data_IF_291798238645
#
_entry.id   IF_291798238645
#
_cell.length_a   1.000
_cell.length_b   1.000
_cell.length_c   1.000
_cell.angle_alpha   90.00
_cell.angle_beta   90.00
_cell.angle_gamma   90.00
#
_symmetry.space_group_name_H-M   'P 1'
#
loop_
_entity.id
_entity.type
_entity.pdbx_description
1 polymer ?
#
# COMPACT_ATOMS: atom_id res chain seq x y z
N UNK A 1 -30.84 -23.11 -3.96
CA UNK A 1 -29.73 -22.50 -4.55
C UNK A 1 -30.33 -21.32 -4.08
N UNK A 2 -29.44 -20.67 -2.90
CA UNK A 2 -29.81 -19.18 -2.69
C UNK A 2 -29.21 -18.26 -4.03
N UNK A 3 -29.87 -17.28 -4.43
CA UNK A 3 -29.19 -16.34 -5.26
C UNK A 3 -28.28 -15.34 -4.64
N UNK A 4 -27.19 -15.11 -5.36
CA UNK A 4 -26.05 -14.50 -4.86
C UNK A 4 -26.92 -13.42 -4.97
N UNK A 5 -26.91 -12.79 -4.01
CA UNK A 5 -27.02 -11.13 -3.82
C UNK A 5 -25.86 -10.16 -3.82
N UNK A 6 -26.65 -9.29 -4.69
CA UNK A 6 -25.96 -8.03 -5.39
C UNK A 6 -25.74 -6.81 -4.71
N UNK A 7 -24.97 -6.06 -4.29
CA UNK A 7 -25.12 -4.63 -3.41
C UNK A 7 -24.38 -3.54 -4.79
N UNK A 8 -25.16 -2.64 -4.72
CA UNK A 8 -25.18 -1.06 -5.43
C UNK A 8 -25.14 -0.19 -5.06
N UNK A 9 -24.87 1.03 -5.37
CA UNK A 9 -24.22 2.21 -5.20
C UNK A 9 -25.49 3.12 -5.70
N UNK A 10 -26.08 3.49 -5.76
CA UNK A 10 -27.27 4.65 -6.72
C UNK A 10 -27.03 6.20 -6.32
N UNK A 11 -26.57 7.11 -6.90
CA UNK A 11 -26.52 8.29 -6.98
C UNK A 11 -27.84 9.36 -7.47
N UNK A 12 -28.78 9.60 -6.15
CA UNK A 12 -30.41 9.90 -6.66
C UNK A 12 -29.93 11.64 -6.36
N UNK A 13 -31.23 12.17 -6.94
CA UNK A 13 -31.40 13.66 -7.28
C UNK A 13 -31.90 13.54 -5.54
N UNK A 14 -32.29 15.02 -5.06
CA UNK A 14 -33.17 15.33 -4.01
C UNK A 14 -34.81 14.92 -4.22
N UNK A 15 -34.82 15.45 -5.40
CA UNK A 15 -36.84 15.41 -5.72
C UNK A 15 -36.78 13.90 -6.36
N UNK A 16 -36.07 12.79 -5.97
CA UNK A 16 -36.31 11.68 -6.50
C UNK A 16 -37.70 10.91 -5.28
N UNK A 17 -37.47 11.23 -3.61
CA UNK A 17 -37.80 11.40 -2.57
C UNK A 17 -38.72 12.41 -2.17
N UNK A 18 -39.97 12.22 -1.36
CA UNK A 18 -40.54 13.05 -0.84
C UNK A 18 -39.63 13.24 0.78
N UNK A 19 -39.44 14.30 0.51
CA UNK A 19 -38.36 14.44 1.94
C UNK A 19 -39.82 15.39 3.25
N UNK A 20 -41.33 15.39 2.76
CA UNK A 20 -41.80 15.75 3.63
C UNK A 20 -42.72 14.30 3.89
N UNK A 21 -42.52 13.64 3.75
CA UNK A 21 -43.32 12.44 4.16
C UNK A 21 -41.79 11.06 5.05
N UNK A 22 -42.09 10.40 5.26
CA UNK A 22 -41.03 9.14 5.98
C UNK A 22 -40.40 8.80 4.59
N UNK A 23 -39.05 8.56 4.96
CA UNK A 23 -38.29 7.99 3.30
C UNK A 23 -38.24 6.41 3.54
N UNK A 24 -38.56 6.19 4.68
CA UNK A 24 -38.58 4.43 4.86
C UNK A 24 -40.15 3.88 4.11
N UNK A 25 -39.76 3.26 3.01
CA UNK A 25 -40.95 2.71 2.60
C UNK A 25 -41.53 3.09 1.01
N UNK A 26 -40.94 4.29 1.33
CA UNK A 26 -40.78 5.14 0.08
C UNK A 26 -40.27 4.15 -1.29
N UNK A 27 -40.71 4.15 -2.51
CA UNK A 27 -39.95 3.63 -4.28
C UNK A 27 -39.43 4.77 -4.95
N UNK A 28 -39.10 4.23 -5.74
CA UNK A 28 -38.36 5.23 -6.74
C UNK A 28 -37.75 4.46 -8.12
N UNK A 29 -38.08 4.71 -9.24
CA UNK A 29 -37.84 4.31 -10.55
C UNK A 29 -36.76 5.40 -11.33
N UNK A 30 -35.95 4.30 -11.95
CA UNK A 30 -34.93 4.48 -12.72
C UNK A 30 -34.60 3.47 -13.87
N UNK A 31 -34.41 4.58 -15.03
CA UNK A 31 -34.42 3.31 -15.88
C UNK A 31 -33.02 4.03 -17.06
N UNK A 32 -32.54 2.41 -17.62
CA UNK A 32 -31.33 2.62 -18.18
C UNK A 32 -31.11 3.31 -19.56
N UNK A 33 -32.08 4.48 -19.55
CA UNK A 33 -31.95 4.59 -20.95
C UNK A 33 -32.05 6.25 -21.31
N UNK A 34 -31.94 6.99 -20.61
CA UNK A 34 -32.47 8.65 -20.41
C UNK A 34 -31.11 9.81 -21.12
N UNK A 35 -29.77 9.54 -20.25
CA UNK A 35 -29.25 10.55 -20.49
C UNK A 35 -27.73 10.68 -20.08
N UNK A 36 -27.39 9.33 -19.78
CA UNK A 36 -25.85 9.17 -19.10
C UNK A 36 -24.94 8.36 -19.98
N UNK A 37 -23.58 7.98 -19.46
CA UNK A 37 -22.33 7.00 -20.33
C UNK A 37 -22.99 6.03 -20.31
N UNK A 38 -22.70 5.55 -22.04
CA UNK A 38 -23.15 4.37 -21.77
C UNK A 38 -22.43 2.59 -21.19
N UNK A 39 -21.67 3.27 -20.85
CA UNK A 39 -20.57 1.78 -20.75
C UNK A 39 -20.35 1.30 -19.51
N UNK A 40 -21.09 1.55 -18.04
CA UNK A 40 -20.67 0.92 -17.25
C UNK A 40 -22.08 1.09 -16.54
N UNK A 41 -22.85 2.57 -16.29
CA UNK A 41 -24.42 2.23 -15.49
C UNK A 41 -25.03 0.88 -15.82
N UNK A 42 -25.05 0.54 -17.25
CA UNK A 42 -26.01 0.11 -18.38
C UNK A 42 -25.83 -1.93 -18.09
N UNK A 43 -24.00 -1.47 -17.66
CA UNK A 43 -24.04 -3.38 -17.01
C UNK A 43 -25.03 -3.55 -15.63
N UNK A 44 -24.48 -2.52 -14.40
CA UNK A 44 -25.05 -2.60 -13.50
C UNK A 44 -26.97 -2.88 -13.42
N UNK A 45 -27.10 -2.14 -14.11
CA UNK A 45 -28.90 -2.39 -14.38
C UNK A 45 -29.34 -3.68 -15.17
N UNK A 46 -28.09 -4.52 -16.19
CA UNK A 46 -28.72 -5.64 -16.28
C UNK A 46 -28.37 -7.03 -15.65
N UNK A 47 -27.21 -7.13 -14.29
CA UNK A 47 -27.11 -7.44 -13.22
C UNK A 47 -28.03 -7.03 -12.12
N UNK A 48 -29.05 -6.40 -12.18
CA UNK A 48 -30.00 -6.35 -10.79
C UNK A 48 -31.05 -7.19 -11.36
N UNK A 49 -31.48 -7.76 -10.11
CA UNK A 49 -32.20 -8.48 -9.56
C UNK A 49 -33.13 -8.25 -8.34
N UNK A 50 -34.23 -8.74 -8.60
CA UNK A 50 -34.71 -8.53 -6.82
C UNK A 50 -34.34 -9.15 -5.73
N UNK A 51 -34.59 -7.63 -4.59
CA UNK A 51 -33.75 -9.02 -3.45
C UNK A 51 -32.17 -7.85 -3.00
N UNK A 52 -32.19 -7.46 -4.50
CA UNK A 52 -30.07 -7.46 -4.43
C UNK A 52 -30.37 -5.28 -3.06
N UNK A 53 -29.39 -5.31 -2.59
CA UNK A 53 -29.11 -4.23 -1.82
C UNK A 53 -28.78 -3.38 -2.64
N UNK A 54 -29.31 -2.22 -2.11
CA UNK A 54 -28.79 -0.56 -2.66
C UNK A 54 -28.75 0.67 -1.62
N UNK A 55 -27.24 0.98 -1.80
CA UNK A 55 -26.96 2.24 -0.73
C UNK A 55 -27.58 3.84 -1.91
N UNK A 56 -28.17 4.32 -1.09
CA UNK A 56 -28.70 5.67 -1.71
C UNK A 56 -27.76 7.06 -1.23
N UNK A 57 -27.63 7.93 -2.37
CA UNK A 57 -26.63 8.58 -1.67
C UNK A 57 -27.25 9.98 -2.63
N UNK A 58 -27.29 10.94 -2.28
CA UNK A 58 -27.68 12.69 -2.57
C UNK A 58 -26.48 13.13 -2.77
N UNK A 59 -26.77 12.88 -4.14
CA UNK A 59 -25.25 14.29 -4.73
C UNK A 59 -26.23 15.67 -4.62
N UNK A 60 -27.32 16.03 -5.12
CA UNK A 60 -27.55 17.19 -4.86
C UNK A 60 -27.73 18.23 -3.53
N UNK A 61 -27.52 19.38 -3.52
CA UNK A 61 -27.65 19.82 -2.14
C UNK A 61 -26.32 19.42 -1.50
N UNK A 62 -25.26 18.87 -1.57
CA UNK A 62 -24.49 18.29 -0.63
C UNK A 62 -24.60 17.23 0.93
N UNK A 63 -25.96 16.55 0.59
CA UNK A 63 -26.88 16.03 1.57
C UNK A 63 -26.28 14.55 1.96
N UNK A 64 -25.53 14.22 0.77
CA UNK A 64 -24.23 13.04 1.45
C UNK A 64 -25.74 11.69 1.67
N UNK A 65 -24.84 10.54 1.85
CA UNK A 65 -25.55 9.32 2.33
C UNK A 65 -26.72 9.12 3.16
N UNK A 66 -28.00 9.08 2.12
CA UNK A 66 -29.84 8.74 2.55
C UNK A 66 -29.93 7.65 3.31
N UNK A 67 -29.42 6.60 2.73
CA UNK A 67 -29.97 5.16 3.35
C UNK A 67 -29.66 4.00 2.70
N UNK A 68 -30.23 3.15 2.77
CA UNK A 68 -29.69 1.76 2.03
C UNK A 68 -31.32 0.93 1.76
N UNK A 69 -31.51 0.07 1.45
CA UNK A 69 -32.66 -0.52 0.98
C UNK A 69 -32.50 -1.50 0.01
N UNK A 70 -33.72 -2.45 -0.61
CA UNK A 70 -33.47 -3.02 -2.01
C UNK A 70 -34.27 -2.80 -3.17
N UNK A 71 -33.52 -3.79 -4.32
CA UNK A 71 -34.20 -3.80 -5.34
C UNK A 71 -35.72 -4.62 -5.52
N UNK A 72 -37.07 -3.98 -5.83
CA UNK A 72 -38.37 -4.85 -5.63
C UNK A 72 -38.80 -4.66 -6.78
N UNK A 73 -38.37 -4.28 -7.89
CA UNK A 73 -39.06 -5.01 -9.10
C UNK A 73 -37.84 -4.66 -10.65
N UNK A 74 -37.99 -5.47 -11.29
CA UNK A 74 -36.66 -5.15 -12.35
C UNK A 74 -37.57 -5.64 -13.79
N UNK A 75 -37.70 -4.70 -14.05
CA UNK A 75 -38.50 -4.93 -15.77
C UNK A 75 -37.82 -4.63 -16.98
N UNK A 76 -37.71 -5.29 -18.31
CA UNK A 76 -37.11 -5.21 -19.90
C UNK A 76 -38.48 -4.54 -20.31
N UNK A 77 -38.14 -3.15 -20.78
CA UNK A 77 -39.43 -2.41 -22.06
C UNK A 77 -38.60 -2.60 -23.09
N UNK A 78 -39.73 -2.01 -23.90
CA UNK A 78 -39.29 -2.09 -25.26
C UNK A 78 -38.23 -1.32 -25.36
N UNK A 79 -37.42 -1.53 -26.76
CA UNK A 79 -35.63 -1.55 -27.07
C UNK A 79 -34.30 -1.31 -25.62
N UNK A 80 -34.54 -2.79 -25.72
CA UNK A 80 -33.73 -3.03 -24.56
C UNK A 80 -33.42 -2.11 -22.92
N UNK A 81 -34.52 -1.19 -22.77
CA UNK A 81 -34.34 0.03 -21.69
C UNK A 81 -35.01 -1.08 -20.10
N UNK A 82 -34.25 -0.89 -19.47
CA UNK A 82 -34.37 -1.62 -17.94
C UNK A 82 -34.77 -0.67 -16.98
N UNK A 83 -36.06 -0.99 -16.11
CA UNK A 83 -36.43 -0.21 -15.44
C UNK A 83 -36.21 -0.39 -14.18
N UNK A 84 -36.27 -0.46 -13.18
CA UNK A 84 -35.55 -0.98 -12.06
C UNK A 84 -36.00 0.22 -11.10
N UNK A 85 -36.99 -0.61 -10.11
CA UNK A 85 -38.14 0.24 -8.77
C UNK A 85 -36.44 -0.33 -7.05
N UNK A 86 -36.46 0.80 -6.60
CA UNK A 86 -36.02 0.49 -5.11
C UNK A 86 -36.77 0.85 -4.45
N UNK A 87 -36.71 0.33 -3.26
CA UNK A 87 -37.57 0.71 -2.25
C UNK A 87 -36.17 0.96 -0.57
N UNK A 88 -36.21 2.45 -0.23
CA UNK A 88 -35.49 2.70 0.72
C UNK A 88 -35.95 1.87 2.41
N UNK A 89 -35.04 1.28 2.72
CA UNK A 89 -35.31 0.30 4.12
C UNK A 89 -34.87 1.22 5.43
N UNK A 90 -33.66 2.15 5.38
CA UNK A 90 -33.58 2.66 6.48
C UNK A 90 -32.77 3.91 6.12
N UNK A 91 -32.75 4.90 6.85
CA UNK A 91 -32.39 6.05 6.69
C UNK A 91 -31.08 5.72 7.89
N UNK A 92 -29.91 6.53 7.09
CA UNK A 92 -28.55 6.24 7.40
C UNK A 92 -28.26 8.05 8.01
N UNK A 93 -27.01 8.20 8.86
CA UNK A 93 -26.17 9.62 9.08
C UNK A 93 -25.81 10.09 7.76
N UNK A 94 -26.36 11.44 7.18
CA UNK A 94 -25.97 12.25 5.71
C UNK A 94 -24.28 12.13 5.73
N UNK A 95 -23.58 10.80 5.60
CA UNK A 95 -21.93 11.11 5.52
C UNK A 95 -21.89 11.74 4.18
N UNK A 96 -20.77 12.88 3.96
CA UNK A 96 -20.52 13.33 2.63
C UNK A 96 -19.37 12.33 1.91
N UNK A 97 -19.36 12.20 0.59
CA UNK A 97 -18.26 11.42 -0.12
C UNK A 97 -17.01 11.67 0.57
N UNK A 98 -16.63 12.91 0.87
CA UNK A 98 -15.09 13.31 0.93
C UNK A 98 -14.64 12.83 2.87
N UNK A 99 -15.92 12.26 3.37
CA UNK A 99 -16.23 11.62 4.62
C UNK A 99 -15.81 10.29 4.26
N UNK A 100 -16.46 9.67 3.74
CA UNK A 100 -16.26 8.08 3.19
C UNK A 100 -14.88 7.91 2.56
N UNK A 101 -14.29 8.79 1.97
CA UNK A 101 -12.77 9.04 0.70
C UNK A 101 -12.11 8.70 2.21
N UNK A 102 -12.09 8.89 3.56
CA UNK A 102 -11.10 8.53 4.39
C UNK A 102 -11.11 6.96 4.48
N UNK A 103 -11.58 6.37 4.55
CA UNK A 103 -11.47 5.27 4.58
C UNK A 103 -11.04 4.63 3.32
N UNK A 104 -9.29 3.89 3.61
CA UNK A 104 -8.95 3.27 2.74
C UNK A 104 -9.79 2.47 1.92
N UNK A 105 -10.63 1.66 2.10
CA UNK A 105 -11.46 0.52 1.73
C UNK A 105 -12.54 1.24 0.59
N UNK A 106 -12.84 2.56 1.02
CA UNK A 106 -13.85 3.12 0.26
C UNK A 106 -13.28 4.28 -0.90
N UNK A 107 -11.86 4.81 -0.50
CA UNK A 107 -11.46 5.44 -1.03
C UNK A 107 -11.27 5.48 -2.93
N UNK A 108 -10.94 4.44 -3.18
CA UNK A 108 -10.79 4.05 -4.77
C UNK A 108 -12.31 4.14 -5.32
N UNK A 109 -13.41 3.14 -4.54
CA UNK A 109 -14.55 3.45 -5.11
C UNK A 109 -15.09 4.28 -4.82
N UNK A 110 -14.64 5.37 -3.83
CA UNK A 110 -15.78 6.86 -4.05
C UNK A 110 -15.36 7.84 -4.92
N UNK A 111 -14.17 7.37 -5.07
CA UNK A 111 -13.12 8.68 -6.57
C UNK A 111 -13.62 7.99 -7.93
N UNK A 112 -13.94 6.43 -8.17
CA UNK A 112 -13.86 6.14 -9.58
C UNK A 112 -15.92 6.07 -9.84
N UNK A 113 -17.10 6.61 -8.83
CA UNK A 113 -18.27 6.57 -8.97
C UNK A 113 -18.86 7.88 -9.38
N UNK A 114 -18.07 8.54 -9.35
CA UNK A 114 -18.32 10.14 -9.28
C UNK A 114 -19.35 10.56 -10.67
N UNK A 115 -19.62 10.02 -11.36
CA UNK A 115 -19.84 10.01 -12.99
C UNK A 115 -21.55 8.98 -12.91
N UNK A 116 -21.21 7.81 -12.19
CA UNK A 116 -22.01 6.93 -12.85
C UNK A 116 -23.57 6.46 -11.96
N UNK A 117 -24.29 6.77 -12.07
CA UNK A 117 -25.47 7.09 -12.01
C UNK A 117 -26.02 5.46 -11.10
N UNK A 118 -25.43 4.17 -10.95
CA UNK A 118 -25.69 3.36 -10.73
C UNK A 118 -24.54 2.27 -10.59
N UNK A 119 -23.76 1.78 -9.57
CA UNK A 119 -22.47 0.74 -9.34
C UNK A 119 -22.91 -0.15 -8.55
N UNK A 120 -21.92 -1.72 -8.86
CA UNK A 120 -21.81 -2.41 -8.04
C UNK A 120 -20.80 -1.92 -7.28
N UNK A 121 -20.94 -2.67 -5.83
CA UNK A 121 -19.90 -2.69 -5.12
C UNK A 121 -19.82 -4.05 -4.43
N UNK A 122 -18.69 -4.07 -3.08
CA UNK A 122 -18.87 -5.50 -2.81
C UNK A 122 -19.51 -5.54 -1.76
N UNK A 123 -19.76 -6.73 -0.95
CA UNK A 123 -20.61 -6.87 0.02
C UNK A 123 -19.86 -5.86 1.55
N UNK A 124 -18.58 -5.89 1.29
CA UNK A 124 -17.70 -5.26 2.09
C UNK A 124 -17.69 -4.07 2.69
N UNK A 125 -18.05 -3.39 0.94
CA UNK A 125 -18.21 -2.10 1.17
C UNK A 125 -18.90 -1.51 1.37
N UNK A 126 -20.33 -2.39 1.26
CA UNK A 126 -21.81 -2.19 1.83
C UNK A 126 -22.01 -1.89 2.95
N UNK A 127 -21.48 -2.93 3.90
CA UNK A 127 -21.60 -3.31 5.00
C UNK A 127 -21.23 -2.60 5.93
N UNK A 128 -19.64 -2.01 5.58
CA UNK A 128 -18.66 -0.81 6.01
C UNK A 128 -19.53 0.37 6.06
N UNK A 129 -20.18 1.05 4.93
CA UNK A 129 -21.03 1.80 4.36
C UNK A 129 -22.32 2.28 5.67
N UNK A 130 -23.33 1.20 5.62
CA UNK A 130 -24.10 1.07 6.61
C UNK A 130 -23.81 1.21 8.22
N UNK A 131 -22.99 0.60 8.33
CA UNK A 131 -22.20 1.01 9.58
C UNK A 131 -21.77 1.89 9.97
N UNK A 132 -20.96 2.44 9.49
CA UNK A 132 -20.77 3.65 9.12
C UNK A 132 -21.65 5.23 8.90
N UNK A 133 -23.03 4.13 8.64
CA UNK A 133 -24.22 5.49 8.12
C UNK A 133 -24.78 5.42 9.81
N UNK A 134 -24.80 4.18 10.40
CA UNK A 134 -25.92 4.10 11.34
C UNK A 134 -25.10 4.60 12.34
N UNK A 135 -23.82 5.07 12.62
CA UNK A 135 -22.92 5.19 13.77
C UNK A 135 -22.01 4.34 14.50
N UNK A 136 -22.43 2.69 13.92
CA UNK A 136 -21.59 1.58 14.70
C UNK A 136 -20.17 1.68 15.02
N UNK A 137 -19.87 2.58 13.67
CA UNK A 137 -18.49 2.74 13.59
C UNK A 137 -17.87 4.14 13.00
N UNK A 138 -17.33 4.40 13.12
CA UNK A 138 -15.82 5.89 12.50
C UNK A 138 -14.73 5.15 12.03
N UNK A 139 -15.07 6.25 11.48
CA UNK A 139 -13.43 6.25 10.31
C UNK A 139 -12.14 6.52 11.16
N UNK A 140 -11.02 5.66 11.84
CA UNK A 140 -10.06 6.11 12.47
C UNK A 140 -9.22 7.62 11.59
N UNK A 141 -8.90 8.07 12.44
CA UNK A 141 -7.93 9.22 11.94
C UNK A 141 -6.64 9.27 12.81
N UNK A 142 -5.82 9.73 12.32
CA UNK A 142 -4.62 9.46 12.91
C UNK A 142 -3.63 10.81 12.10
N UNK A 143 -3.22 10.85 13.63
CA UNK A 143 -2.34 12.27 14.07
C UNK A 143 -0.68 12.53 14.45
N UNK A 144 -0.08 13.20 13.76
CA UNK A 144 1.40 13.05 14.25
C UNK A 144 1.67 14.61 15.52
N UNK A 145 1.82 14.29 16.39
CA UNK A 145 2.19 15.38 17.05
C UNK A 145 3.55 15.72 18.24
N UNK A 146 3.98 16.32 17.49
CA UNK A 146 5.71 16.82 18.08
C UNK A 146 5.59 17.95 19.45
N UNK A 147 6.04 17.09 20.38
CA UNK A 147 6.55 17.91 21.91
C UNK A 147 7.98 17.73 22.39
N UNK A 148 7.72 18.83 23.56
CA UNK A 148 9.15 18.77 23.99
C UNK A 148 8.94 17.96 25.48
N UNK A 149 7.89 17.90 26.02
CA UNK A 149 7.33 17.60 27.48
C UNK A 149 7.58 15.96 26.97
N UNK A 150 8.09 15.31 28.11
CA UNK A 150 7.42 14.25 28.35
C UNK A 150 6.50 13.56 28.45
N UNK A 151 6.16 12.35 28.25
CA UNK A 151 4.64 11.37 28.76
C UNK A 151 4.95 10.27 29.73
N UNK A 152 4.32 10.07 30.35
CA UNK A 152 3.89 8.97 31.31
C UNK A 152 3.07 8.68 30.66
N UNK A 153 2.52 6.90 30.65
CA UNK A 153 1.42 6.23 30.04
C UNK A 153 0.16 6.25 31.03
N UNK A 154 -1.04 6.39 30.69
CA UNK A 154 -2.22 6.84 31.23
C UNK A 154 -2.67 7.98 31.83
N UNK A 155 -1.72 8.62 31.77
CA UNK A 155 -2.22 10.42 31.78
C UNK A 155 -2.76 11.53 30.65
N UNK A 156 -3.37 12.19 31.39
CA UNK A 156 -4.10 13.22 31.03
C UNK A 156 -3.26 14.59 30.06
N UNK A 157 -2.51 15.19 29.18
CA UNK A 157 -2.09 16.20 29.01
C UNK A 157 -2.84 17.60 28.53
N UNK A 158 -2.34 18.65 28.35
CA UNK A 158 -2.66 19.79 28.00
C UNK A 158 -1.46 20.46 26.81
N UNK A 159 -1.98 19.92 25.99
CA UNK A 159 -1.31 20.72 24.49
C UNK A 159 -1.92 21.86 23.75
N UNK A 160 -1.14 23.15 24.28
CA UNK A 160 -1.22 24.11 23.81
C UNK A 160 -1.32 24.51 21.98
N UNK A 161 -2.41 25.17 21.46
CA UNK A 161 -2.25 25.53 20.18
C UNK A 161 -1.50 26.34 19.67
N UNK A 162 -1.37 27.54 20.62
CA UNK A 162 -0.10 28.89 20.19
C UNK A 162 0.81 28.76 21.49
N UNK A 163 2.13 29.37 20.92
CA UNK A 163 2.87 29.38 21.77
C UNK A 163 2.90 30.80 22.91
N UNK A 164 3.83 30.74 23.98
CA UNK A 164 3.84 31.41 24.92
C UNK A 164 3.33 33.08 24.14
N UNK A 165 3.47 33.24 23.28
CA UNK A 165 3.17 34.90 22.60
C UNK A 165 1.80 34.89 22.08
N UNK A 166 1.66 33.86 22.04
CA UNK A 166 -0.29 33.89 21.01
C UNK A 166 0.45 33.80 19.60
N UNK A 167 1.86 33.09 18.98
CA UNK A 167 1.54 32.89 17.61
C UNK A 167 1.15 31.65 17.45
N UNK A 168 0.41 31.25 16.42
CA UNK A 168 -0.35 29.23 16.61
C UNK A 168 0.67 28.90 15.99
N UNK A 169 0.90 28.01 16.72
CA UNK A 169 1.72 26.62 16.15
C UNK A 169 1.89 25.96 14.83
N UNK A 170 2.56 25.81 14.25
CA UNK A 170 2.82 25.11 12.59
C UNK A 170 1.73 24.20 13.03
N UNK A 171 0.91 23.80 11.91
CA UNK A 171 0.25 22.69 11.66
C UNK A 171 -1.61 23.31 12.39
N UNK A 172 -1.68 24.36 12.57
CA UNK A 172 -2.63 24.60 13.55
C UNK A 172 -4.13 24.49 13.16
N UNK A 173 -4.50 24.61 11.52
CA UNK A 173 -5.47 24.10 11.06
C UNK A 173 -6.17 22.27 11.64
N UNK A 174 -5.05 21.70 11.87
CA UNK A 174 -5.10 20.56 12.43
C UNK A 174 -5.70 20.14 13.69
N UNK A 175 -5.49 21.26 14.96
CA UNK A 175 -6.20 20.99 15.42
C UNK A 175 -7.60 21.28 15.72
N UNK A 176 -7.80 22.36 14.95
CA UNK A 176 -9.11 22.70 14.61
C UNK A 176 -10.10 21.39 13.82
N UNK A 177 -9.40 20.58 13.50
CA UNK A 177 -10.38 19.60 12.85
C UNK A 177 -10.25 18.89 13.83
N UNK A 178 -9.92 18.37 15.01
CA UNK A 178 -9.29 16.84 15.86
C UNK A 178 -10.61 16.90 16.05
N UNK A 179 -11.00 15.78 16.58
CA UNK A 179 -12.54 15.32 17.46
C UNK A 179 -11.82 14.23 18.47
N UNK A 180 -12.70 13.96 19.81
CA UNK A 180 -12.21 13.34 20.47
C UNK A 180 -12.49 11.64 20.11
N UNK A 181 -11.20 11.21 20.42
CA UNK A 181 -10.93 9.57 20.14
C UNK A 181 -10.07 9.36 18.64
N UNK A 182 -9.58 10.78 18.00
CA UNK A 182 -8.64 11.09 17.20
C UNK A 182 -7.38 10.39 17.57
N UNK A 183 -6.59 9.64 17.19
CA UNK A 183 -5.22 8.93 17.45
C UNK A 183 -4.12 9.52 17.36
N UNK A 184 -3.30 9.51 18.08
CA UNK A 184 -1.85 10.83 18.24
C UNK A 184 -0.91 9.49 18.00
N UNK A 185 0.01 10.15 17.32
CA UNK A 185 1.80 9.77 17.57
C UNK A 185 2.82 10.46 18.21
N UNK A 186 3.25 10.13 19.49
CA UNK A 186 3.62 10.96 20.19
C UNK A 186 4.97 11.08 19.68
N UNK A 187 5.64 12.49 19.17
CA UNK A 187 6.94 12.49 18.69
C UNK A 187 7.71 13.53 19.69
N UNK A 188 8.67 13.20 20.35
CA UNK A 188 9.60 13.93 20.83
C UNK A 188 10.75 14.42 20.92
N UNK A 189 10.70 15.96 20.93
CA UNK A 189 12.30 16.29 20.81
C UNK A 189 13.17 16.03 20.90
N UNK A 190 13.09 16.03 22.14
CA UNK A 190 14.33 16.22 23.60
C UNK A 190 15.03 14.35 23.39
N UNK A 191 13.57 13.32 22.89
CA UNK A 191 13.78 12.04 23.03
C UNK A 191 14.54 11.85 21.74
N UNK A 192 15.45 12.12 21.30
CA UNK A 192 16.65 11.93 20.31
C UNK A 192 15.75 12.51 19.02
N UNK A 193 14.65 12.95 19.03
CA UNK A 193 13.73 13.07 17.96
C UNK A 193 13.14 11.78 17.37
N UNK A 194 12.65 11.25 18.22
CA UNK A 194 11.78 10.03 18.09
C UNK A 194 10.37 10.03 18.50
N UNK A 195 9.36 8.86 17.96
CA UNK A 195 8.49 8.81 18.00
C UNK A 195 8.40 8.08 19.52
N UNK A 196 7.14 8.43 20.42
CA UNK A 196 7.77 7.78 21.90
C UNK A 196 6.39 7.17 22.58
N UNK A 197 5.83 7.60 21.88
CA UNK A 197 4.87 6.44 21.62
C UNK A 197 3.09 6.81 20.95
N UNK A 198 1.78 6.38 21.55
CA UNK A 198 0.87 6.92 21.20
C UNK A 198 -0.19 7.08 22.25
N UNK A 199 -1.47 7.63 22.18
CA UNK A 199 -2.81 7.90 22.51
C UNK A 199 -4.24 8.37 21.60
N UNK A 200 -4.55 9.55 22.07
CA UNK A 200 -5.90 9.55 21.57
C UNK A 200 -6.24 11.70 22.18
N UNK A 201 -6.85 11.89 21.40
CA UNK A 201 -7.79 13.26 21.55
C UNK A 201 -8.46 13.26 22.67
N UNK A 202 -8.09 13.54 23.85
CA UNK A 202 -9.63 13.36 24.90
C UNK A 202 -10.59 14.19 25.34
N UNK A 203 -9.74 15.52 24.46
CA UNK A 203 -10.59 16.73 24.73
C UNK A 203 -10.25 17.55 23.64
N UNK A 204 -11.26 18.55 22.73
CA UNK A 204 -11.13 18.74 21.67
C UNK A 204 -10.90 20.75 21.97
N UNK A 205 -10.60 20.87 21.17
CA UNK A 205 -10.06 22.36 21.06
C UNK A 205 -10.96 23.56 22.28
N UNK A 206 -10.35 23.56 23.52
CA UNK A 206 -11.46 24.68 23.99
C UNK A 206 -10.06 25.48 25.07
N UNK A 207 -10.90 26.33 25.82
CA UNK A 207 -10.04 27.60 26.48
C UNK A 207 -9.88 27.38 27.63
N UNK A 208 -8.71 26.96 28.19
CA UNK A 208 -8.51 26.95 29.48
C UNK A 208 -8.59 28.42 30.22
N UNK A 209 -8.69 28.40 31.68
CA UNK A 209 -8.24 30.17 32.12
C UNK A 209 -6.97 30.54 32.03
N UNK A 210 -7.06 31.82 32.15
CA UNK A 210 -5.65 32.54 31.75
C UNK A 210 -4.73 32.17 32.74
N UNK A 211 -3.40 31.99 31.80
CA UNK A 211 -2.48 31.71 32.23
C UNK A 211 -1.32 32.93 32.75
N UNK A 212 -0.39 33.35 33.79
CA UNK A 212 0.25 34.26 33.36
C UNK A 212 1.09 34.53 32.81
N UNK A 213 1.19 35.39 31.95
CA UNK A 213 2.55 35.63 31.30
C UNK A 213 2.16 34.85 29.90
N UNK A 214 1.19 34.17 29.74
CA UNK A 214 0.70 33.32 28.53
C UNK A 214 -0.87 34.63 27.87
N UNK A 215 -0.29 34.82 26.54
CA UNK A 215 -1.71 35.40 26.45
C UNK A 215 -2.71 35.04 25.14
N UNK A 216 -2.70 33.32 25.06
CA UNK A 216 -3.65 32.77 24.23
C UNK A 216 -3.60 31.35 25.30
N UNK A 217 -4.77 31.02 26.22
CA UNK A 217 -4.72 29.93 26.30
C UNK A 217 -5.65 28.69 25.95
N UNK A 218 -5.92 28.43 24.75
CA UNK A 218 -6.71 27.54 23.67
C UNK A 218 -5.63 26.26 23.54
N UNK A 219 -6.26 25.29 23.77
CA UNK A 219 -5.68 23.80 23.91
C UNK A 219 -6.64 22.72 23.92
N UNK A 220 -5.71 21.62 23.56
CA UNK A 220 -6.62 20.34 23.50
C UNK A 220 -6.08 19.91 24.75
N UNK A 221 -6.61 18.78 25.01
CA UNK A 221 -6.39 17.47 25.93
C UNK A 221 -6.15 16.25 25.20
N UNK A 222 -5.09 15.67 25.48
CA UNK A 222 -4.45 14.44 24.46
C UNK A 222 -4.68 13.10 26.26
N UNK A 223 -4.69 11.84 25.94
CA UNK A 223 -4.30 10.97 26.21
C UNK A 223 -3.70 10.40 26.20
N UNK A 224 -2.05 10.07 26.84
CA UNK A 224 -1.02 8.85 26.30
C UNK A 224 -1.05 7.61 26.85
N UNK A 225 -1.73 7.11 26.09
CA UNK A 225 -1.99 6.00 26.39
C UNK A 225 -1.26 4.97 26.53
N UNK A 226 0.21 4.51 25.95
CA UNK A 226 1.31 3.81 26.14
C UNK A 226 2.50 3.95 25.45
N UNK A 227 3.35 3.63 26.15
CA UNK A 227 4.64 4.07 25.77
C UNK A 227 5.16 2.93 24.25
N UNK A 228 5.64 3.16 23.45
CA UNK A 228 6.44 2.15 22.60
C UNK A 228 7.51 2.15 22.13
N UNK A 229 8.09 1.31 21.51
CA UNK A 229 9.93 0.96 21.29
C UNK A 229 10.08 2.26 20.48
N UNK A 230 10.94 3.63 21.08
CA UNK A 230 11.55 5.07 20.21
C UNK A 230 11.99 4.46 19.01
N UNK A 231 10.74 5.36 17.70
CA UNK A 231 11.21 5.28 16.44
C UNK A 231 11.99 6.25 16.25
N UNK A 232 13.10 6.86 15.64
CA UNK A 232 14.48 8.21 15.74
C UNK A 232 13.73 8.28 14.04
N UNK A 233 13.84 9.69 14.26
CA UNK A 233 13.80 10.46 12.98
C UNK A 233 14.70 10.04 11.62
N UNK A 234 15.66 9.26 11.97
CA UNK A 234 16.58 9.30 10.96
C UNK A 234 15.83 7.90 10.64
N UNK A 235 15.44 7.24 11.34
CA UNK A 235 14.82 5.75 11.19
C UNK A 235 13.76 5.73 10.34
N UNK A 236 12.58 6.94 10.62
CA UNK A 236 11.40 7.09 10.13
C UNK A 236 11.73 7.42 8.74
N UNK A 237 12.32 8.15 8.38
CA UNK A 237 12.86 8.82 7.00
C UNK A 237 13.39 7.75 6.07
N UNK A 238 13.69 6.67 6.28
CA UNK A 238 14.61 5.48 5.70
C UNK A 238 12.97 4.68 5.46
N UNK A 239 11.72 4.54 5.65
CA UNK A 239 11.05 4.07 5.49
C UNK A 239 10.15 4.71 4.27
N UNK A 240 10.09 3.52 2.93
CA UNK A 240 9.29 3.96 1.82
C UNK A 240 7.72 5.17 1.83
N UNK A 241 6.71 4.80 3.01
CA UNK A 241 5.90 5.25 3.19
C UNK A 241 5.98 6.64 3.71
N UNK A 242 6.89 6.86 4.27
CA UNK A 242 7.50 7.84 5.34
C UNK A 242 8.50 8.50 4.77
N UNK A 243 8.98 8.29 3.88
CA UNK A 243 10.31 8.92 3.63
C UNK A 243 9.51 10.32 2.65
N UNK A 244 10.44 11.35 2.78
CA UNK A 244 9.74 12.69 2.06
C UNK A 244 8.35 13.23 2.87
N UNK A 245 8.14 13.01 4.22
CA UNK A 245 7.22 14.07 5.05
C UNK A 245 7.42 15.14 5.45
N UNK A 246 6.74 16.37 5.16
CA UNK A 246 7.14 17.66 4.88
C UNK A 246 7.42 17.73 6.32
N UNK A 247 6.74 17.35 7.48
CA UNK A 247 6.79 17.78 8.92
C UNK A 247 8.10 16.23 9.72
N UNK A 248 8.57 15.28 8.57
CA UNK A 248 9.43 14.45 9.33
C UNK A 248 10.78 14.86 8.44
N UNK A 249 10.85 15.76 8.35
CA UNK A 249 12.57 16.74 7.40
C UNK A 249 13.10 17.03 8.90
N UNK A 250 14.58 17.32 9.42
CA UNK A 250 15.34 17.45 10.33
C UNK A 250 15.18 18.80 10.66
N UNK A 251 14.89 19.77 9.55
CA UNK A 251 14.01 21.35 9.92
C UNK A 251 12.63 21.65 9.98
N UNK A 252 12.02 20.24 10.23
CA UNK A 252 10.44 21.01 10.36
C UNK A 252 9.81 21.15 11.64
N UNK A 253 9.71 22.12 11.72
CA UNK A 253 8.84 22.99 13.19
C UNK A 253 7.53 22.88 12.77
N UNK A 254 7.30 21.72 12.45
CA UNK A 254 5.52 21.04 12.66
C UNK A 254 5.08 20.76 13.90
N UNK A 255 4.35 21.02 14.58
CA UNK A 255 3.67 20.74 15.79
C UNK A 255 3.04 19.68 15.58
N UNK A 256 1.61 19.93 14.57
CA UNK A 256 0.60 18.45 14.37
C UNK A 256 0.85 18.27 13.27
N UNK A 257 0.98 17.24 12.41
CA UNK A 257 0.28 16.89 11.24
C UNK A 257 -0.56 15.61 11.01
N UNK A 258 -1.37 15.77 9.93
CA UNK A 258 -2.18 14.26 9.73
C UNK A 258 -1.49 13.43 9.13
N UNK A 259 -1.93 11.94 9.55
CA UNK A 259 -1.44 10.86 8.80
C UNK A 259 -2.44 9.92 8.21
N UNK A 260 -1.70 9.26 7.29
CA UNK A 260 -2.96 8.43 6.56
C UNK A 260 -2.66 6.87 7.72
N UNK A 261 -3.80 6.53 7.10
CA UNK A 261 -3.93 4.71 7.96
C UNK A 261 -2.05 4.53 8.18
N UNK A 262 -1.97 4.03 6.41
CA UNK A 262 -0.31 3.10 6.08
C UNK A 262 0.38 3.33 6.69
N UNK A 263 0.40 5.11 7.13
CA UNK A 263 1.60 5.61 7.92
C UNK A 263 1.72 5.79 9.09
N UNK A 264 0.41 5.67 9.39
CA UNK A 264 0.26 5.14 11.58
C UNK A 264 1.02 3.94 11.12
N UNK A 265 0.15 2.82 10.78
CA UNK A 265 0.61 1.80 10.91
C UNK A 265 1.85 1.13 10.17
N UNK A 266 2.65 2.07 9.27
CA UNK A 266 4.45 1.50 8.89
C UNK A 266 5.16 2.17 10.51
N UNK A 267 4.42 3.43 11.04
CA UNK A 267 4.94 4.08 12.27
C UNK A 267 4.75 3.05 13.49
N UNK A 268 3.96 2.43 13.93
CA UNK A 268 3.43 0.89 14.68
C UNK A 268 4.62 -0.09 13.83
N UNK A 269 4.56 -0.20 12.83
CA UNK A 269 5.28 -1.49 12.59
C UNK A 269 6.91 -1.32 13.06
N UNK A 270 7.41 -0.08 12.77
CA UNK A 270 8.63 0.43 12.95
C UNK A 270 9.13 0.23 14.37
N UNK A 271 8.06 0.43 15.36
CA UNK A 271 8.15 0.58 16.67
C UNK A 271 8.34 -1.17 17.21
N UNK A 272 7.20 -1.78 16.91
CA UNK A 272 7.58 -3.07 17.24
C UNK A 272 8.55 -3.82 16.80
N UNK A 273 9.39 -3.16 15.32
CA UNK A 273 10.70 -4.14 15.14
C UNK A 273 11.78 -3.16 15.07
N UNK A 274 12.24 -2.58 16.13
CA UNK A 274 12.77 -1.54 16.64
C UNK A 274 13.81 -0.75 15.32
N UNK A 275 12.49 -0.15 14.33
CA UNK A 275 13.18 0.17 13.44
C UNK A 275 12.78 -0.03 11.85
N UNK A 276 13.38 0.10 11.07
CA UNK A 276 13.51 -0.91 9.49
C UNK A 276 13.04 -2.15 10.23
N UNK A 277 12.21 -3.39 10.16
CA UNK A 277 12.86 -4.18 9.86
C UNK A 277 14.21 -5.01 9.63
N UNK A 278 14.94 -5.71 10.55
CA UNK A 278 15.80 -5.71 10.09
C UNK A 278 15.23 -7.11 8.63
N UNK A 279 15.40 -7.26 7.73
CA UNK A 279 14.24 -7.60 6.51
C UNK A 279 14.71 -9.63 7.38
N UNK A 280 14.78 -10.11 8.04
CA UNK A 280 14.34 -11.59 8.93
C UNK A 280 14.39 -11.58 10.16
N UNK A 281 13.39 -11.84 10.80
CA UNK A 281 13.08 -12.30 12.35
C UNK A 281 12.42 -13.45 12.01
N UNK A 282 12.47 -14.47 12.56
CA UNK A 282 12.03 -15.93 12.17
C UNK A 282 10.56 -15.75 13.26
N UNK A 283 9.34 -16.14 12.41
CA UNK A 283 8.09 -16.95 13.27
C UNK A 283 8.64 -18.27 13.23
N UNK A 284 7.66 -18.30 14.56
CA UNK A 284 7.75 -19.99 15.06
C UNK A 284 6.79 -20.46 14.20
N UNK A 285 7.09 -21.98 14.21
CA UNK A 285 5.77 -22.75 13.20
C UNK A 285 4.47 -22.69 13.48
N UNK A 286 3.83 -22.25 12.57
CA UNK A 286 2.64 -22.74 12.20
C UNK A 286 2.00 -22.98 10.92
N UNK A 287 2.34 -23.51 10.47
CA UNK A 287 1.68 -25.04 9.55
C UNK A 287 3.09 -25.33 9.01
N UNK A 288 3.17 -27.04 9.60
CA UNK A 288 4.16 -27.69 8.78
C UNK A 288 3.35 -28.06 7.48
N UNK A 289 4.09 -27.23 6.31
CA UNK A 289 3.80 -27.85 5.33
C UNK A 289 5.36 -28.01 5.24
N UNK A 290 5.68 -29.88 5.37
CA UNK A 290 6.28 -30.91 5.33
C UNK A 290 6.82 -30.83 3.72
N UNK A 291 8.37 -30.65 3.89
CA UNK A 291 8.91 -31.28 2.60
C UNK A 291 9.39 -30.38 1.58
N UNK A 292 10.51 -30.43 0.78
CA UNK A 292 11.30 -30.67 -0.07
C UNK A 292 11.73 -28.98 -0.32
N UNK A 293 12.36 -27.86 -0.32
CA UNK A 293 12.93 -27.39 -1.14
C UNK A 293 14.51 -26.34 -1.07
N UNK A 294 15.42 -26.67 0.23
CA UNK A 294 16.32 -25.88 0.37
C UNK A 294 17.64 -26.15 -0.34
N UNK A 295 17.45 -26.75 -1.55
CA UNK A 295 18.72 -27.17 -2.41
C UNK A 295 18.21 -25.94 -3.58
N UNK A 296 17.34 -24.96 -3.66
CA UNK A 296 17.31 -24.19 -4.87
C UNK A 296 18.34 -23.04 -4.87
N UNK A 297 19.68 -23.24 -5.14
CA UNK A 297 21.05 -22.19 -5.45
C UNK A 297 20.64 -21.49 -6.78
N UNK A 298 20.19 -20.72 -7.62
CA UNK A 298 20.28 -19.93 -8.74
C UNK A 298 21.15 -19.13 -8.86
N UNK A 299 22.25 -18.94 -8.01
CA UNK A 299 23.24 -18.02 -8.07
C UNK A 299 24.35 -18.97 -8.06
N UNK A 300 25.72 -18.92 -9.20
CA UNK A 300 26.69 -19.34 -8.96
C UNK A 300 27.80 -18.66 -8.96
N UNK A 301 28.83 -18.08 -8.43
CA UNK A 301 29.50 -17.44 -7.74
C UNK A 301 30.87 -18.52 -8.78
N UNK A 302 30.97 -17.78 -9.93
CA UNK A 302 32.86 -18.27 -10.09
C UNK A 302 34.00 -17.27 -9.69
N UNK A 303 34.65 -18.24 -8.52
CA UNK A 303 35.76 -17.34 -8.06
C UNK A 303 37.19 -17.79 -8.75
N UNK A 304 37.61 -16.90 -10.18
CA UNK A 304 38.69 -16.44 -10.79
C UNK A 304 39.76 -15.96 -10.19
N UNK A 305 40.86 -16.43 -10.55
CA UNK A 305 42.25 -15.69 -10.37
C UNK A 305 42.54 -14.43 -11.29
N UNK A 306 42.76 -13.09 -10.94
CA UNK A 306 42.82 -11.90 -11.79
C UNK A 306 43.62 -11.88 -13.17
N UNK A 307 44.45 -13.35 -13.13
CA UNK A 307 44.83 -13.65 -14.29
C UNK A 307 44.63 -14.47 -15.52
N UNK A 308 43.34 -14.72 -14.87
CA UNK A 308 42.87 -15.89 -16.29
C UNK A 308 41.53 -15.02 -16.73
N UNK A 309 41.18 -16.05 -18.02
CA UNK A 309 39.95 -15.82 -18.69
C UNK A 309 38.57 -16.42 -17.89
N UNK A 310 38.06 -15.15 -16.86
CA UNK A 310 37.01 -16.37 -16.44
C UNK A 310 35.69 -16.88 -16.96
N UNK A 311 35.46 -16.24 -18.12
CA UNK A 311 34.22 -16.07 -19.06
C UNK A 311 34.45 -17.42 -19.88
N UNK A 312 35.98 -18.38 -19.84
CA UNK A 312 36.22 -19.50 -20.72
C UNK A 312 35.36 -20.78 -19.70
N UNK A 313 35.40 -20.62 -18.60
CA UNK A 313 35.15 -21.21 -17.04
C UNK A 313 33.87 -21.40 -17.03
N UNK A 314 32.94 -20.28 -17.09
CA UNK A 314 31.59 -20.16 -17.13
C UNK A 314 31.45 -21.03 -18.49
N UNK A 315 31.94 -21.04 -20.16
CA UNK A 315 31.04 -21.69 -20.85
C UNK A 315 31.78 -22.94 -20.90
N UNK A 316 32.59 -23.16 -19.95
CA UNK A 316 32.82 -24.99 -19.98
C UNK A 316 31.50 -25.21 -19.07
N UNK A 317 31.10 -24.84 -17.90
CA UNK A 317 30.16 -25.10 -17.56
C UNK A 317 28.70 -25.25 -17.81
N UNK A 318 28.42 -24.33 -18.78
CA UNK A 318 27.23 -24.00 -19.85
C UNK A 318 27.19 -24.97 -20.84
N UNK A 319 28.56 -25.57 -21.91
CA UNK A 319 28.66 -26.85 -22.83
C UNK A 319 27.88 -28.28 -22.45
N UNK A 320 28.39 -28.20 -20.76
CA UNK A 320 27.85 -29.51 -20.26
C UNK A 320 26.33 -29.57 -20.01
N UNK A 321 25.90 -28.28 -19.76
CA UNK A 321 23.70 -28.03 -19.46
C UNK A 321 23.53 -28.04 -20.72
N UNK A 322 24.12 -27.89 -21.55
CA UNK A 322 23.24 -27.40 -22.89
C UNK A 322 22.44 -26.69 -22.86
N UNK A 323 22.44 -25.34 -22.32
CA UNK A 323 21.79 -24.12 -22.24
C UNK A 323 21.88 -23.16 -23.27
N UNK A 324 21.11 -22.07 -23.31
CA UNK A 324 21.56 -20.50 -24.00
C UNK A 324 21.97 -19.67 -23.23
N UNK A 325 23.19 -19.30 -22.84
CA UNK A 325 23.97 -18.41 -22.38
C UNK A 325 23.15 -17.13 -22.72
N UNK A 326 22.77 -15.95 -21.78
CA UNK A 326 23.17 -14.39 -21.89
C UNK A 326 23.96 -13.88 -21.48
N UNK A 327 25.40 -13.05 -21.97
CA UNK A 327 26.71 -12.98 -21.33
C UNK A 327 26.54 -11.42 -21.43
N UNK A 328 26.85 -10.81 -19.94
CA UNK A 328 27.12 -9.21 -20.23
C UNK A 328 28.04 -8.83 -18.92
N UNK A 329 28.64 -8.04 -18.37
CA UNK A 329 29.59 -7.46 -17.87
C UNK A 329 29.23 -6.50 -16.93
N UNK A 330 29.40 -6.94 -15.52
CA UNK A 330 29.23 -5.73 -14.29
C UNK A 330 29.52 -4.48 -14.57
N UNK A 331 29.05 -3.44 -14.07
CA UNK A 331 29.26 -2.24 -14.09
C UNK A 331 28.96 -1.47 -12.94
N UNK A 332 29.92 -0.33 -11.87
CA UNK A 332 29.13 -0.03 -11.04
C UNK A 332 27.99 1.25 -11.33
N UNK A 333 27.37 1.65 -12.28
CA UNK A 333 26.25 2.18 -12.75
C UNK A 333 25.12 0.48 -13.27
N UNK A 334 25.42 -0.52 -12.92
CA UNK A 334 24.89 -1.26 -13.09
C UNK A 334 23.15 -1.30 -11.86
N UNK A 335 21.59 -1.16 -13.02
CA UNK A 335 20.76 -1.22 -12.16
C UNK A 335 19.95 -1.93 -12.07
N UNK A 336 18.75 -2.23 -11.29
CA UNK A 336 17.64 -2.86 -11.23
C UNK A 336 16.32 -3.25 -12.20
N UNK A 337 16.67 -1.94 -12.98
CA UNK A 337 16.37 -1.34 -14.26
C UNK A 337 16.93 -2.32 -15.21
N UNK A 338 18.03 -2.56 -15.29
CA UNK A 338 18.83 -3.46 -16.54
C UNK A 338 18.56 -4.90 -15.84
N UNK A 339 17.83 -5.44 -14.98
CA UNK A 339 17.76 -6.32 -14.36
C UNK A 339 16.20 -6.77 -14.58
N UNK A 340 15.41 -5.74 -14.11
CA UNK A 340 14.02 -6.43 -14.09
C UNK A 340 13.38 -5.23 -15.04
N UNK A 341 13.87 -4.22 -15.41
CA UNK A 341 13.54 -3.72 -17.08
C UNK A 341 12.75 -1.98 -16.13
N UNK A 342 12.30 -1.19 -17.54
CA UNK A 342 12.07 0.29 -16.94
C UNK A 342 11.61 0.34 -17.96
N UNK A 343 10.79 1.48 -18.18
CA UNK A 343 9.51 2.12 -19.22
C UNK A 343 10.55 3.17 -19.51
N UNK A 344 10.80 3.22 -21.14
CA UNK A 344 11.19 3.78 -21.76
C UNK A 344 10.05 4.63 -22.65
N UNK A 345 10.72 5.94 -23.37
CA UNK A 345 9.50 7.15 -24.27
C UNK A 345 9.97 6.46 -25.56
N UNK A 346 9.02 5.92 -26.24
CA UNK A 346 9.57 5.62 -27.75
C UNK A 346 9.72 6.80 -28.62
N UNK A 347 9.95 6.91 -30.01
CA UNK A 347 9.87 8.28 -30.89
C UNK A 347 8.54 8.94 -31.11
N UNK A 348 7.92 8.58 -30.08
CA UNK A 348 6.26 9.37 -30.30
C UNK A 348 5.72 9.87 -29.11
N UNK A 349 7.12 9.59 -27.64
CA UNK A 349 6.70 10.27 -26.77
C UNK A 349 5.58 9.26 -26.13
N UNK A 350 5.41 8.64 -25.95
CA UNK A 350 4.74 6.92 -25.23
C UNK A 350 5.70 5.96 -24.79
N UNK A 351 5.15 5.74 -23.53
CA UNK A 351 6.29 4.79 -22.75
C UNK A 351 5.80 3.19 -23.15
N UNK A 352 6.73 2.67 -23.46
CA UNK A 352 6.93 1.06 -23.78
C UNK A 352 7.82 0.70 -22.58
N UNK A 353 7.80 -0.64 -21.92
CA UNK A 353 8.61 -1.33 -20.94
C UNK A 353 9.10 -1.88 -21.96
N UNK A 354 10.20 -2.25 -20.97
CA UNK A 354 11.59 -2.66 -21.90
C UNK A 354 12.10 -3.58 -20.99
N UNK A 355 11.68 -5.14 -20.88
CA UNK A 355 12.28 -5.77 -19.83
C UNK A 355 13.39 -5.98 -19.58
N UNK A 356 13.86 -6.66 -18.29
CA UNK A 356 15.50 -6.49 -17.90
C UNK A 356 16.12 -7.49 -18.37
N UNK A 357 17.13 -8.05 -18.44
CA UNK A 357 18.24 -9.13 -18.37
C UNK A 357 17.49 -10.85 -17.71
N UNK A 358 16.92 -10.51 -16.27
CA UNK A 358 15.85 -11.26 -16.02
C UNK A 358 14.44 -11.86 -16.07
N UNK A 359 13.72 -10.40 -16.53
CA UNK A 359 12.07 -10.99 -16.67
C UNK A 359 12.08 -10.93 -18.15
N UNK A 360 13.33 -10.62 -19.29
CA UNK A 360 12.88 -11.04 -20.40
C UNK A 360 13.55 -12.64 -20.73
N UNK A 361 14.72 -12.85 -19.74
CA UNK A 361 15.39 -14.18 -20.58
C UNK A 361 14.80 -15.22 -19.16
N UNK A 362 14.46 -15.20 -18.22
CA UNK A 362 13.82 -16.52 -17.54
C UNK A 362 12.91 -17.05 -18.01
N UNK A 363 13.08 -18.25 -18.63
CA UNK A 363 12.43 -18.82 -19.87
C UNK A 363 11.21 -19.79 -18.80
N UNK A 364 10.12 -19.58 -19.47
CA UNK A 364 9.09 -20.80 -19.32
C UNK A 364 8.80 -22.35 -19.07
N UNK A 365 10.44 -22.48 -19.97
CA UNK A 365 10.60 -24.11 -19.92
C UNK A 365 11.83 -24.15 -20.45
N UNK A 366 12.77 -23.90 -21.06
CA UNK A 366 14.10 -24.20 -21.36
C UNK A 366 15.07 -23.89 -20.13
N UNK A 367 16.45 -24.67 -19.90
CA UNK A 367 17.12 -23.85 -19.94
C UNK A 367 18.18 -22.74 -19.89
N UNK A 368 18.02 -21.80 -19.22
CA UNK A 368 18.49 -20.65 -19.88
C UNK A 368 19.52 -20.31 -18.73
N UNK A 369 20.69 -19.57 -18.89
CA UNK A 369 21.73 -18.72 -17.73
C UNK A 369 21.75 -17.26 -18.48
N UNK A 370 22.18 -16.70 -16.99
CA UNK A 370 22.49 -14.94 -17.13
C UNK A 370 24.26 -15.34 -17.07
N UNK A 371 24.95 -14.95 -17.55
CA UNK A 371 26.41 -14.93 -17.51
C UNK A 371 26.56 -13.28 -17.23
N UNK A 372 27.33 -12.73 -15.99
CA UNK A 372 28.04 -12.04 -15.63
C UNK A 372 29.06 -11.97 -15.56
N UNK A 373 30.19 -11.35 -16.13
CA UNK A 373 31.51 -10.98 -15.66
C UNK A 373 31.79 -9.87 -15.02
N UNK A 374 32.56 -9.86 -14.54
CA UNK A 374 33.02 -8.45 -13.50
C UNK A 374 31.87 -8.06 -12.35
N UNK A 375 31.64 -9.68 -11.76
CA UNK A 375 30.40 -9.37 -10.76
C UNK A 375 30.39 -8.88 -9.55
N UNK A 376 31.93 -8.75 -9.08
CA UNK A 376 32.45 -7.69 -7.88
C UNK A 376 32.38 -6.39 -8.31
N UNK A 377 31.83 -5.92 -9.18
CA UNK A 377 31.82 -4.35 -9.69
C UNK A 377 30.08 -4.04 -9.38
N UNK A 378 29.34 -4.98 -9.13
CA UNK A 378 28.37 -4.70 -9.33
C UNK A 378 27.63 -4.37 -7.58
N UNK A 379 26.89 -3.68 -7.46
CA UNK A 379 26.03 -3.70 -6.15
C UNK A 379 25.03 -4.90 -5.94
N UNK A 380 25.24 -5.81 -5.28
CA UNK A 380 24.32 -6.98 -4.77
C UNK A 380 22.82 -6.81 -4.44
N UNK A 381 22.35 -5.44 -4.07
CA UNK A 381 21.06 -4.80 -3.35
C UNK A 381 20.78 -5.10 -4.68
N UNK A 382 20.96 -4.98 -5.96
CA UNK A 382 20.10 -5.11 -7.22
C UNK A 382 19.67 -6.31 -7.23
N UNK A 383 19.59 -7.41 -6.78
CA UNK A 383 18.96 -8.36 -6.64
C UNK A 383 17.70 -8.71 -5.53
N UNK A 384 17.75 -7.86 -4.95
CA UNK A 384 17.34 -8.14 -3.37
C UNK A 384 15.22 -8.51 -3.91
N UNK A 385 15.32 -8.05 -5.18
CA UNK A 385 13.19 -8.19 -5.79
C UNK A 385 13.78 -9.52 -6.07
N UNK A 386 14.84 -10.21 -6.57
CA UNK A 386 14.78 -11.86 -7.26
C UNK A 386 15.04 -12.82 -5.69
N UNK A 387 15.88 -12.10 -4.79
CA UNK A 387 16.00 -12.73 -3.70
C UNK A 387 14.82 -12.79 -2.90
N UNK A 388 14.11 -12.10 -2.97
CA UNK A 388 13.23 -11.99 -2.06
C UNK A 388 11.92 -13.08 -2.65
N UNK A 389 11.67 -13.02 -4.33
CA UNK A 389 10.62 -13.82 -4.43
C UNK A 389 11.36 -15.61 -4.24
N UNK A 390 12.47 -15.60 -4.44
CA UNK A 390 13.55 -16.82 -4.15
C UNK A 390 13.15 -17.41 -2.20
N UNK A 391 13.11 -16.31 -1.61
CA UNK A 391 12.14 -16.52 -0.15
C UNK A 391 10.84 -16.65 -0.17
N UNK A 392 10.08 -16.43 -1.17
CA UNK A 392 8.55 -16.79 -1.23
C UNK A 392 7.94 -15.79 -1.19
N UNK A 393 7.99 -14.47 -1.12
CA UNK A 393 8.00 -13.11 -1.04
C UNK A 393 7.11 -13.40 -2.48
N UNK A 394 5.60 -12.98 -2.79
CA UNK A 394 5.18 -12.06 -3.89
C UNK A 394 5.21 -10.08 -3.95
N UNK A 395 6.59 -10.21 -5.19
CA UNK A 395 6.95 -8.67 -5.42
C UNK A 395 5.92 -8.52 -6.63
N UNK A 396 5.60 -7.09 -6.11
CA UNK A 396 5.28 -6.30 -7.24
C UNK A 396 6.35 -5.43 -8.10
N UNK A 397 6.11 -5.86 -9.72
CA UNK A 397 7.38 -5.51 -10.66
C UNK A 397 6.40 -3.24 -10.68
N UNK A 398 7.58 -2.71 -11.08
CA UNK A 398 6.80 -1.49 -12.12
C UNK A 398 6.40 -1.47 -13.17
N UNK A 399 5.39 -2.32 -13.65
CA UNK A 399 4.96 -2.97 -15.01
C UNK A 399 3.28 -2.91 -14.97
N UNK A 400 2.79 -2.37 -15.47
CA UNK A 400 1.41 -2.60 -15.66
C UNK A 400 0.80 -3.89 -16.99
N UNK A 401 -0.26 -4.13 -16.63
CA UNK A 401 -0.75 -5.36 -17.56
C UNK A 401 -1.65 -4.56 -18.34
N UNK A 402 -2.72 -4.96 -19.25
CA UNK A 402 -3.19 -4.56 -20.04
C UNK A 402 -4.50 -3.90 -19.59
N UNK A 403 -4.86 -4.17 -18.40
CA UNK A 403 -5.98 -3.63 -17.53
C UNK A 403 -5.26 -2.45 -16.51
N UNK A 404 -4.18 -2.28 -16.32
CA UNK A 404 -3.70 -1.22 -15.73
C UNK A 404 -3.38 -1.70 -14.08
N UNK A 405 -3.23 -2.78 -14.06
CA UNK A 405 -2.96 -3.28 -12.50
C UNK A 405 -1.42 -3.30 -12.63
N UNK A 406 -0.83 -3.29 -11.77
CA UNK A 406 0.81 -3.85 -11.64
C UNK A 406 0.87 -5.59 -11.74
N UNK A 407 1.89 -5.65 -12.51
CA UNK A 407 2.12 -6.94 -12.57
C UNK A 407 2.71 -7.91 -11.47
N UNK A 408 2.68 -8.91 -11.01
CA UNK A 408 3.20 -9.95 -9.91
C UNK A 408 4.19 -11.14 -10.17
N UNK A 409 5.04 -10.70 -9.32
CA UNK A 409 6.33 -12.36 -9.66
C UNK A 409 6.17 -12.53 -8.47
N UNK A 410 6.11 -13.96 -8.52
CA UNK A 410 6.08 -15.31 -7.54
C UNK A 410 6.75 -16.59 -7.43
N UNK A 411 6.58 -17.21 -7.07
CA UNK A 411 7.17 -18.92 -7.09
C UNK A 411 5.52 -19.07 -7.38
N UNK A 412 4.61 -19.01 -6.99
CA UNK A 412 3.32 -19.29 -8.03
C UNK A 412 3.22 -19.39 -9.12
N UNK A 413 2.83 -20.28 -9.50
CA UNK A 413 2.20 -20.91 -10.85
C UNK A 413 1.59 -19.64 -12.01
N UNK A 414 0.94 -19.01 -11.01
CA UNK A 414 -0.51 -18.45 -11.65
C UNK A 414 0.15 -16.77 -12.24
N UNK A 415 1.50 -16.64 -11.32
CA UNK A 415 2.28 -15.30 -11.41
C UNK A 415 2.45 -14.90 -12.96
N UNK A 416 2.15 -13.33 -13.03
CA UNK A 416 2.78 -13.52 -14.63
C UNK A 416 4.29 -13.33 -14.81
N UNK A 417 5.20 -13.17 -14.10
CA UNK A 417 6.60 -13.91 -13.74
C UNK A 417 6.50 -15.09 -12.78
N UNK A 418 6.78 -16.26 -13.15
CA UNK A 418 6.94 -17.10 -12.20
C UNK A 418 8.45 -17.65 -12.53
N UNK A 419 9.19 -18.28 -11.21
CA UNK A 419 10.81 -18.53 -10.72
C UNK A 419 10.53 -19.78 -11.31
N UNK A 420 11.52 -19.84 -12.46
CA UNK A 420 12.41 -21.22 -12.97
C UNK A 420 13.08 -21.67 -12.05
N UNK A 421 12.69 -22.92 -11.42
CA UNK A 421 14.45 -23.75 -10.73
C UNK A 421 15.76 -24.09 -11.22
N UNK A 422 15.07 -24.16 -12.92
CA UNK A 422 16.28 -24.21 -13.59
C UNK A 422 17.17 -23.00 -14.23
N UNK A 423 16.44 -21.92 -14.14
CA UNK A 423 17.20 -20.21 -14.21
C UNK A 423 18.41 -20.30 -13.14
N UNK A 424 19.54 -20.34 -14.08
CA UNK A 424 20.79 -19.88 -12.77
C UNK A 424 21.48 -18.40 -13.67
N UNK A 425 21.84 -17.79 -13.03
CA UNK A 425 22.94 -16.57 -12.78
C UNK A 425 24.12 -16.93 -12.41
N UNK A 426 25.35 -16.95 -13.61
CA UNK A 426 26.97 -17.22 -12.99
C UNK A 426 27.46 -15.86 -13.16
N UNK A 427 27.68 -15.81 -12.13
CA UNK A 427 28.74 -14.60 -11.51
C UNK A 427 30.31 -14.60 -11.44
N UNK A 428 30.70 -14.40 -12.44
CA UNK A 428 32.30 -14.13 -12.64
C UNK A 428 32.45 -13.26 -11.82
N UNK A 429 33.68 -13.60 -10.26
CA UNK A 429 34.53 -12.35 -9.31
C UNK A 429 35.42 -12.83 -9.26
N UNK A 430 36.11 -11.57 -9.55
CA UNK A 430 37.89 -11.67 -9.00
C UNK A 430 38.01 -11.11 -7.65
N UNK A 431 37.05 -11.51 -6.48
CA UNK A 431 37.31 -11.22 -5.18
C UNK A 431 37.71 -12.47 -4.51
N UNK A 432 38.10 -12.54 -3.38
CA UNK A 432 38.88 -13.58 -2.88
C UNK A 432 37.87 -14.47 -2.01
N UNK A 433 37.69 -15.10 -0.82
CA UNK A 433 36.79 -15.91 -0.28
C UNK A 433 36.04 -14.60 0.92
N UNK A 434 37.15 -14.29 1.56
CA UNK A 434 37.08 -13.56 2.83
C UNK A 434 35.90 -12.29 2.27
N UNK A 435 36.89 -11.46 1.38
CA UNK A 435 36.07 -10.03 0.74
C UNK A 435 34.73 -10.60 0.37
N UNK A 436 34.25 -11.54 -0.50
CA UNK A 436 33.08 -12.62 -0.81
C UNK A 436 32.05 -12.47 0.27
N UNK A 437 32.67 -13.20 1.87
CA UNK A 437 31.60 -13.46 2.80
C UNK A 437 31.25 -12.35 3.42
N UNK A 438 32.50 -11.03 3.53
CA UNK A 438 32.06 -9.57 4.26
C UNK A 438 31.37 -8.67 3.37
N UNK A 439 31.57 -8.63 1.79
CA UNK A 439 30.54 -8.22 0.66
C UNK A 439 29.34 -8.52 0.84
N UNK A 440 29.21 -9.72 0.41
CA UNK A 440 27.87 -9.55 0.39
C UNK A 440 26.71 -10.32 1.38
N UNK A 441 25.21 -9.95 1.26
CA UNK A 441 24.44 -10.21 2.23
C UNK A 441 24.39 -12.06 2.63
N UNK A 442 23.89 -11.95 3.68
CA UNK A 442 23.81 -13.51 4.09
C UNK A 442 22.46 -14.07 3.57
N UNK A 443 21.66 -13.15 3.07
CA UNK A 443 20.28 -13.72 2.37
C UNK A 443 20.79 -13.58 0.30
N UNK A 444 21.66 -13.07 0.43
CA UNK A 444 22.15 -13.01 -1.27
C UNK A 444 23.36 -14.77 -1.01
N UNK A 445 23.97 -14.86 -0.04
CA UNK A 445 24.64 -16.28 -0.15
C UNK A 445 24.04 -17.65 0.30
N UNK A 446 22.81 -17.23 0.94
CA UNK A 446 22.10 -18.78 1.19
C UNK A 446 21.65 -18.91 -0.18
N UNK A 447 21.06 -18.27 -1.23
CA UNK A 447 20.81 -18.47 -2.59
C UNK A 447 22.47 -18.91 -3.59
N UNK A 448 23.18 -18.45 -3.41
CA UNK A 448 24.68 -18.74 -3.63
C UNK A 448 25.49 -19.93 -3.76
N UNK A 449 25.87 -20.21 -4.95
CA UNK A 449 26.60 -21.32 -5.24
C UNK A 449 28.11 -20.67 -5.03
N UNK A 450 28.97 -20.64 -4.48
CA UNK A 450 30.68 -20.10 -4.88
C UNK A 450 30.99 -21.70 -4.77
N UNK A 451 31.86 -21.32 -6.20
CA UNK A 451 32.73 -22.24 -6.71
C UNK A 451 34.19 -22.28 -7.11
N UNK A 452 35.04 -22.12 -6.64
CA UNK A 452 36.32 -21.96 -6.88
C UNK A 452 36.86 -22.53 -8.06
N UNK A 453 36.78 -22.12 -9.01
CA UNK A 453 37.78 -22.67 -10.77
C UNK A 453 38.92 -22.99 -10.27
N UNK A 454 38.99 -24.57 -9.73
CA UNK A 454 40.44 -25.68 -10.12
C UNK A 454 41.18 -25.04 -10.48
N UNK A 455 42.38 -25.24 -10.68
CA UNK A 455 43.35 -25.32 -11.40
C UNK A 455 44.06 -26.16 -11.83
N UNK A 456 43.68 -27.03 -12.46
CA UNK A 456 44.13 -28.25 -13.17
C UNK A 456 45.56 -27.61 -13.54
N UNK A 457 46.66 -28.54 -12.98
CA UNK A 457 48.22 -28.34 -13.02
C UNK A 457 48.60 -28.29 -14.86
#
# INVERSE_FOLDING_TARGET
MAEETNYFWLNCGYNRWDHHEPLVGQTTLFESGAHFNPSQGFRAFKNAQVGDQVIFYQVQMDTGLLGHGEIVSVQTGAQNKIRVHFELKEELKPLTSDYLKRSEQLEFRMRNMKETLFNQITEEEFELIVSLGRGETKIPRYFFLSETQDFEPDEDYTVYTHTYNGIKRNGYHHYTQLEVGDQLVFFNKNANQSVIGLGEVSHHLHEKPPIPGRTNSSAIEVYFERTINPVTLTTLNKHPKLKNLYFLQENAKQAIASLSQTQYEAILEMSENNGLKPQFEKVEKTHVLESEDDDVKPFILLVVNRDKQGLEAAQELLQKTNANPVITTGHPDFTEDMLYGKYLPNENGALYYREGFITQNMPRKDKSYLVIDNFNRIDPDVFQMYLNVLDGYEITLPRYNKEGKMIKWSRKKDSFYHFNPNWHIIGITYDDLATIKEKYSPQFLKYTRIVRVNEDQ
#
